data_IF_542551865525
#
_entry.id   IF_542551865525
#
_cell.length_a   1.000
_cell.length_b   1.000
_cell.length_c   1.000
_cell.angle_alpha   90.00
_cell.angle_beta   90.00
_cell.angle_gamma   90.00
#
_symmetry.space_group_name_H-M   'P 1'
#
loop_
_entity.id
_entity.type
_entity.pdbx_description
1 polymer ?
#
# COMPACT_ATOMS: atom_id res chain seq x y z
N UNK A 1 -2.30 -5.84 -67.69
CA UNK A 1 -3.10 -6.57 -67.19
C UNK A 1 -2.30 -6.51 -65.71
N UNK A 2 -2.83 -5.08 -64.99
CA UNK A 2 -1.77 -4.68 -63.91
C UNK A 2 -3.02 -2.99 -63.37
N UNK A 3 -4.07 -3.58 -62.48
CA UNK A 3 -4.59 -2.99 -62.27
C UNK A 3 -5.57 -3.23 -60.89
N UNK A 4 -6.44 -4.65 -60.72
CA UNK A 4 -7.42 -5.45 -59.94
C UNK A 4 -6.81 -4.75 -58.58
N UNK A 5 -5.62 -5.55 -58.29
CA UNK A 5 -5.63 -5.47 -56.61
C UNK A 5 -5.44 -4.27 -56.19
N UNK A 6 -4.65 -3.03 -56.43
CA UNK A 6 -4.51 -2.29 -56.24
C UNK A 6 -5.88 -1.15 -55.29
N UNK A 7 -6.66 -1.25 -56.20
CA UNK A 7 -8.13 -0.81 -56.56
C UNK A 7 -8.85 -1.35 -55.24
N UNK A 8 -8.58 -2.80 -54.89
CA UNK A 8 -9.49 -3.80 -53.64
C UNK A 8 -8.80 -3.25 -52.49
N UNK A 9 -7.37 -3.25 -52.28
CA UNK A 9 -6.81 -2.10 -51.13
C UNK A 9 -7.24 -1.18 -50.33
N UNK A 10 -7.24 -0.27 -51.59
CA UNK A 10 -7.42 0.90 -51.41
C UNK A 10 -8.60 1.11 -50.99
N UNK A 11 -9.89 0.21 -51.71
CA UNK A 11 -11.34 0.32 -51.00
C UNK A 11 -11.80 -0.10 -49.91
N UNK A 12 -10.40 -1.48 -49.13
CA UNK A 12 -10.53 -1.45 -47.92
C UNK A 12 -10.25 -1.00 -47.10
N UNK A 13 -9.02 -0.23 -47.31
CA UNK A 13 -8.75 1.18 -46.28
C UNK A 13 -9.17 2.14 -45.74
N UNK A 14 -10.30 2.47 -47.24
CA UNK A 14 -11.58 3.85 -46.57
C UNK A 14 -12.70 3.45 -46.11
N UNK A 15 -13.13 1.64 -46.07
CA UNK A 15 -14.27 1.58 -44.72
C UNK A 15 -14.12 1.00 -43.71
N UNK A 16 -12.64 1.33 -43.37
CA UNK A 16 -12.36 0.79 -41.67
C UNK A 16 -12.57 2.69 -41.13
N UNK A 17 -13.80 2.35 -40.08
CA UNK A 17 -14.33 3.32 -39.60
C UNK A 17 -12.96 3.79 -38.47
N UNK A 18 -12.70 5.31 -38.67
CA UNK A 18 -11.30 5.78 -37.47
C UNK A 18 -11.59 5.15 -36.20
N UNK A 19 -11.02 4.33 -35.45
CA UNK A 19 -11.06 4.36 -34.10
C UNK A 19 -10.82 5.37 -33.17
N UNK A 20 -11.71 5.57 -33.17
CA UNK A 20 -11.28 6.93 -32.10
C UNK A 20 -10.13 6.56 -30.84
N UNK A 21 -9.42 7.40 -31.28
CA UNK A 21 -8.41 6.87 -30.13
C UNK A 21 -8.99 7.89 -28.66
N UNK A 22 -10.36 8.03 -27.90
CA UNK A 22 -10.46 7.99 -26.80
C UNK A 22 -9.61 7.73 -26.06
N UNK A 23 -8.77 8.34 -25.87
CA UNK A 23 -7.80 8.29 -24.11
C UNK A 23 -9.10 8.57 -23.61
N UNK A 24 -9.37 7.24 -23.52
CA UNK A 24 -10.35 6.93 -21.95
C UNK A 24 -9.33 7.45 -20.74
N UNK A 25 -9.33 8.13 -20.44
CA UNK A 25 -9.24 8.57 -19.27
C UNK A 25 -10.64 8.01 -18.75
N UNK A 26 -10.40 6.69 -17.86
CA UNK A 26 -11.32 5.94 -17.07
C UNK A 26 -11.76 6.84 -16.09
N UNK A 27 -12.57 7.47 -16.16
CA UNK A 27 -13.40 8.14 -15.02
C UNK A 27 -13.48 7.32 -14.25
N UNK A 28 -12.65 6.77 -13.07
CA UNK A 28 -12.58 6.25 -11.83
C UNK A 28 -14.02 6.96 -11.30
N UNK A 29 -15.11 6.03 -10.90
CA UNK A 29 -16.31 6.46 -10.09
C UNK A 29 -15.50 7.94 -9.29
N UNK A 30 -16.20 8.57 -9.39
CA UNK A 30 -16.11 9.89 -7.86
C UNK A 30 -16.44 9.25 -6.53
N UNK A 31 -15.59 8.27 -5.99
CA UNK A 31 -15.68 7.87 -4.92
C UNK A 31 -16.11 8.59 -3.84
N UNK A 32 -16.96 8.45 -2.79
CA UNK A 32 -17.22 9.35 -1.66
C UNK A 32 -16.11 9.63 -0.29
N UNK A 33 -15.72 10.99 -0.94
CA UNK A 33 -14.09 11.15 -0.11
C UNK A 33 -13.98 10.32 1.21
N UNK A 34 -13.00 9.96 1.86
CA UNK A 34 -12.61 8.90 2.62
C UNK A 34 -13.00 9.94 3.91
N UNK A 35 -13.33 9.36 4.79
CA UNK A 35 -13.75 9.96 6.05
C UNK A 35 -12.39 10.85 6.65
N UNK A 36 -11.86 11.93 5.94
CA UNK A 36 -10.28 12.10 6.50
C UNK A 36 -9.45 12.64 8.19
N UNK A 37 -10.64 12.93 8.59
CA UNK A 37 -10.25 13.51 9.85
C UNK A 37 -10.12 11.87 10.91
N UNK A 38 -11.22 10.53 10.85
CA UNK A 38 -10.93 9.30 10.69
C UNK A 38 -9.78 8.41 10.87
N UNK A 39 -9.36 9.05 9.78
CA UNK A 39 -8.00 8.33 8.87
C UNK A 39 -7.15 9.06 9.14
N UNK A 40 -6.71 10.22 9.46
CA UNK A 40 -5.71 10.99 10.45
C UNK A 40 -5.70 10.64 11.73
N UNK A 41 -6.99 10.26 12.59
CA UNK A 41 -6.62 10.35 14.28
C UNK A 41 -6.32 8.60 13.93
N UNK A 42 -6.92 7.07 13.09
CA UNK A 42 -6.14 6.27 12.97
C UNK A 42 -5.08 6.23 12.48
N UNK A 43 -4.52 6.96 11.82
CA UNK A 43 -3.01 6.84 11.27
C UNK A 43 -2.13 7.41 12.13
N UNK A 44 -2.60 8.31 12.86
CA UNK A 44 -1.21 8.85 13.93
C UNK A 44 -1.52 7.65 15.19
N UNK A 45 -2.40 7.18 15.37
CA UNK A 45 -2.19 6.18 16.60
C UNK A 45 -1.81 4.85 16.11
N UNK A 46 -1.55 4.49 14.51
CA UNK A 46 -0.36 3.90 13.79
C UNK A 46 0.92 4.11 14.36
N UNK A 47 1.53 5.70 13.86
CA UNK A 47 2.64 6.10 14.44
C UNK A 47 2.89 5.46 15.36
N UNK A 48 2.14 6.23 16.70
CA UNK A 48 2.35 6.29 17.95
C UNK A 48 3.10 4.52 18.21
N UNK A 49 1.86 3.66 17.83
CA UNK A 49 2.09 2.33 17.99
C UNK A 49 3.04 1.56 17.63
N UNK A 50 3.51 2.23 16.24
CA UNK A 50 5.04 1.21 15.69
C UNK A 50 6.03 2.00 16.14
N UNK A 51 6.03 2.72 16.76
CA UNK A 51 7.45 3.18 17.27
C UNK A 51 7.03 2.83 18.61
N UNK A 52 6.23 2.45 19.56
CA UNK A 52 6.27 1.46 20.99
C UNK A 52 6.64 0.30 20.75
N UNK A 53 5.72 -0.66 19.76
CA UNK A 53 5.53 -1.69 19.44
C UNK A 53 7.68 -2.13 19.17
N UNK A 54 7.98 -1.35 18.67
CA UNK A 54 9.50 -1.49 18.79
C UNK A 54 10.46 -1.30 19.62
N UNK A 55 11.19 -2.32 20.37
CA UNK A 55 11.69 -2.40 21.40
C UNK A 55 12.82 -1.13 21.69
N UNK A 56 13.31 -0.48 22.46
CA UNK A 56 14.13 0.07 22.68
C UNK A 56 15.91 -0.62 22.65
N UNK A 57 15.99 -0.57 21.33
CA UNK A 57 17.05 -1.51 20.88
C UNK A 57 18.11 0.16 20.69
N UNK A 58 18.76 0.71 21.77
CA UNK A 58 19.68 1.49 21.60
C UNK A 58 20.52 1.62 20.21
N UNK A 59 20.09 2.30 19.39
CA UNK A 59 20.29 2.33 17.66
C UNK A 59 21.35 0.88 17.24
N UNK A 60 21.13 -0.34 17.30
CA UNK A 60 21.91 -1.20 17.25
C UNK A 60 21.55 -1.38 15.26
N UNK A 61 21.76 -0.89 14.19
CA UNK A 61 21.74 -0.31 13.36
C UNK A 61 21.75 -2.42 12.88
N UNK A 62 20.82 -2.92 12.36
CA UNK A 62 20.68 -4.26 12.07
C UNK A 62 21.87 -4.15 10.92
N UNK A 63 23.10 -4.91 11.12
CA UNK A 63 23.78 -4.79 9.67
C UNK A 63 23.64 -4.99 8.12
N UNK A 64 23.29 -3.96 7.29
CA UNK A 64 23.00 -4.16 6.22
C UNK A 64 23.14 -5.30 5.54
N UNK A 65 22.68 -6.36 5.35
CA UNK A 65 23.15 -7.44 4.45
C UNK A 65 23.06 -7.77 3.73
N UNK A 66 24.53 -8.08 2.99
CA UNK A 66 25.00 -8.34 1.45
C UNK A 66 23.50 -8.78 0.75
N UNK A 67 22.14 -8.61 0.38
CA UNK A 67 21.36 -9.10 0.16
C UNK A 67 19.98 -8.70 0.19
N UNK A 68 19.79 -7.38 1.02
CA UNK A 68 19.08 -6.56 1.29
C UNK A 68 18.32 -6.02 0.26
N UNK A 69 18.93 -6.01 -1.12
CA UNK A 69 18.23 -5.01 -2.34
C UNK A 69 17.78 -5.92 -2.97
N UNK A 70 17.71 -7.39 -3.19
CA UNK A 70 16.89 -8.46 -3.35
C UNK A 70 15.49 -8.86 -2.41
N UNK A 71 15.39 -8.64 -0.90
CA UNK A 71 14.20 -8.49 -0.40
C UNK A 71 13.52 -7.28 -0.24
N UNK A 72 13.54 -6.16 -0.93
CA UNK A 72 12.95 -4.81 -0.91
C UNK A 72 11.83 -4.92 -1.66
N UNK A 73 12.07 -5.93 -2.98
CA UNK A 73 11.06 -5.80 -4.24
C UNK A 73 9.99 -6.25 -3.49
N UNK A 74 9.76 -7.30 -2.99
CA UNK A 74 8.69 -7.90 -2.25
C UNK A 74 7.55 -7.10 -1.30
N UNK A 75 8.52 -5.83 -0.60
CA UNK A 75 7.82 -5.26 0.10
C UNK A 75 7.03 -3.58 -0.22
N UNK A 76 5.59 -3.52 0.00
CA UNK A 76 5.04 -2.39 -0.80
C UNK A 76 5.68 -1.18 -0.23
N UNK A 77 6.33 -0.55 -0.89
CA UNK A 77 6.39 1.16 -0.73
C UNK A 77 5.35 1.65 -1.56
N UNK A 78 5.66 3.02 -0.88
CA UNK A 78 4.63 4.47 -1.62
C UNK A 78 5.73 5.36 -2.51
N UNK A 79 5.74 4.96 -3.47
CA UNK A 79 7.20 5.31 -4.50
C UNK A 79 6.23 6.47 -5.03
N UNK A 80 7.52 7.55 -5.75
CA UNK A 80 7.48 8.42 -6.71
C UNK A 80 6.35 8.13 -7.52
N UNK A 81 5.35 8.99 -7.79
CA UNK A 81 4.13 8.46 -8.87
C UNK A 81 2.91 7.91 -8.70
N UNK A 82 2.88 7.66 -6.77
CA UNK A 82 1.79 7.23 -6.42
C UNK A 82 0.69 8.21 -6.48
N UNK A 83 0.97 9.67 -6.36
CA UNK A 83 0.08 10.70 -6.32
C UNK A 83 0.09 10.90 -4.62
N UNK A 84 0.58 10.56 -3.65
CA UNK A 84 0.74 10.78 -2.48
C UNK A 84 1.70 11.99 -2.06
N UNK A 85 1.72 12.72 -2.78
CA UNK A 85 2.25 13.94 -2.86
C UNK A 85 1.09 14.99 -2.54
N UNK A 86 1.45 16.49 -1.91
CA UNK A 86 -0.07 17.07 -1.44
C UNK A 86 -0.56 17.22 -3.00
N UNK A 87 0.26 17.67 -4.08
CA UNK A 87 -0.42 17.87 -5.86
C UNK A 87 -1.51 16.47 -6.32
N UNK A 88 -1.20 15.12 -6.32
CA UNK A 88 -1.83 14.11 -6.25
C UNK A 88 -2.74 14.20 -5.74
N UNK A 89 -2.83 14.27 -4.22
CA UNK A 89 -3.65 13.85 -3.25
C UNK A 89 -4.97 15.08 -3.76
N UNK A 90 -4.82 15.90 -4.12
CA UNK A 90 -5.46 16.78 -4.96
C UNK A 90 -5.91 17.12 -6.11
N UNK A 91 -5.30 16.61 -7.24
CA UNK A 91 -5.44 15.92 -8.29
C UNK A 91 -6.60 14.66 -8.05
N UNK A 92 -6.14 13.64 -7.84
CA UNK A 92 -6.98 12.42 -7.68
C UNK A 92 -6.14 11.74 -6.47
N UNK A 93 -6.84 11.92 -5.23
CA UNK A 93 -6.19 10.64 -4.33
C UNK A 93 -6.85 9.66 -4.24
N UNK A 94 -7.50 9.14 -5.11
CA UNK A 94 -7.94 7.54 -5.31
C UNK A 94 -6.79 6.57 -5.60
N UNK A 95 -5.46 7.48 -6.56
CA UNK A 95 -4.49 6.21 -6.77
C UNK A 95 -3.78 6.29 -5.37
N UNK A 96 -3.35 6.78 -4.40
CA UNK A 96 -2.76 7.07 -2.88
C UNK A 96 -3.65 6.34 -2.05
N UNK A 97 -5.08 6.07 -2.20
CA UNK A 97 -5.35 5.69 -1.06
C UNK A 97 -5.27 4.06 -1.52
N UNK A 98 -5.40 3.85 -2.66
CA UNK A 98 -5.41 2.15 -2.65
C UNK A 98 -4.28 1.69 -2.64
N UNK A 99 -2.67 2.85 -2.59
CA UNK A 99 -1.89 2.45 -2.44
C UNK A 99 -1.61 2.46 -1.13
N UNK A 100 -2.02 2.94 -0.24
CA UNK A 100 -2.10 3.19 1.25
C UNK A 100 -3.06 1.51 2.09
N UNK A 101 -4.21 1.77 1.01
CA UNK A 101 -4.81 0.23 1.08
C UNK A 101 -3.77 -0.98 1.25
N UNK A 102 -2.92 -1.00 -0.06
CA UNK A 102 -2.39 -2.11 -0.55
C UNK A 102 -1.18 -2.35 0.46
N UNK A 103 -0.43 -1.07 1.24
CA UNK A 103 0.52 -1.48 1.96
C UNK A 103 -0.26 -1.78 3.18
N UNK A 104 -1.78 -1.84 3.88
CA UNK A 104 -1.81 -1.86 4.94
C UNK A 104 -1.90 -3.55 5.04
N UNK A 105 -2.99 -3.95 3.62
CA UNK A 105 -3.26 -5.35 3.83
C UNK A 105 -2.06 -6.19 3.90
N UNK A 106 -0.35 -5.42 3.35
CA UNK A 106 0.16 -6.61 3.65
C UNK A 106 0.97 -6.45 4.83
N UNK A 107 0.70 -5.65 5.75
CA UNK A 107 1.41 -5.19 7.06
C UNK A 107 0.56 -6.17 8.19
N UNK A 108 -0.70 -6.09 7.58
CA UNK A 108 -1.69 -6.81 8.69
C UNK A 108 -1.12 -8.60 8.60
N UNK A 109 -0.92 -8.97 7.13
CA UNK A 109 -1.06 -10.01 6.64
C UNK A 109 0.46 -10.61 7.43
N UNK A 110 1.79 -9.97 7.43
CA UNK A 110 2.77 -9.76 8.13
C UNK A 110 2.98 -9.83 9.70
N UNK A 111 2.05 -9.19 10.23
CA UNK A 111 1.79 -9.05 11.25
C UNK A 111 0.95 -10.13 12.32
N UNK A 112 0.36 -10.62 11.25
CA UNK A 112 -0.58 -12.04 11.82
C UNK A 112 0.04 -13.09 10.69
N UNK A 113 1.36 -13.27 10.46
CA UNK A 113 1.97 -14.47 10.41
C UNK A 113 2.82 -15.08 11.57
N UNK A 114 3.36 -16.16 11.35
CA UNK A 114 4.07 -16.58 12.71
C UNK A 114 6.13 -16.13 12.48
N UNK A 115 6.06 -15.20 11.63
CA UNK A 115 6.62 -14.25 12.20
C UNK A 115 6.73 -14.00 13.47
N UNK A 116 5.14 -13.41 14.09
CA UNK A 116 4.54 -12.52 14.99
C UNK A 116 4.01 -13.40 16.28
N UNK A 117 3.49 -14.35 15.49
CA UNK A 117 3.12 -15.19 16.62
C UNK A 117 3.43 -16.79 16.73
N UNK A 118 4.35 -17.08 16.00
CA UNK A 118 5.35 -17.82 16.34
C UNK A 118 6.55 -17.91 17.28
N UNK A 119 7.39 -18.86 17.94
CA UNK A 119 8.54 -18.60 19.06
C UNK A 119 9.53 -17.11 18.62
N UNK A 120 9.83 -16.66 19.72
CA UNK A 120 9.18 -15.70 21.07
C UNK A 120 8.22 -15.51 20.78
N UNK A 121 6.89 -16.09 21.50
CA UNK A 121 5.36 -15.41 21.03
C UNK A 121 5.66 -14.15 21.86
N UNK A 122 4.71 -13.37 21.23
CA UNK A 122 3.88 -12.43 22.28
C UNK A 122 2.68 -12.45 22.60
N UNK A 123 2.21 -11.81 23.36
CA UNK A 123 1.35 -11.52 24.00
C UNK A 123 0.19 -10.64 23.26
N UNK A 124 -1.06 -11.36 22.80
CA UNK A 124 -2.26 -10.28 22.12
C UNK A 124 -2.47 -9.34 22.75
N UNK A 125 -2.40 -8.89 23.76
CA UNK A 125 -2.36 -7.62 24.12
C UNK A 125 -0.88 -6.41 24.42
N UNK A 126 -0.42 -7.11 23.80
CA UNK A 126 0.86 -6.27 23.49
C UNK A 126 0.92 -5.57 22.52
N UNK A 127 1.86 -4.07 22.33
CA UNK A 127 1.73 -3.17 21.40
C UNK A 127 1.74 -3.26 20.35
N UNK A 128 2.15 -4.63 19.55
CA UNK A 128 2.27 -5.39 18.20
C UNK A 128 0.90 -5.90 17.87
N UNK A 129 -0.05 -5.88 19.11
CA UNK A 129 -1.60 -6.91 18.81
C UNK A 129 -2.09 -5.39 18.75
N UNK A 130 -2.09 -4.55 19.42
CA UNK A 130 -2.81 -3.60 19.26
C UNK A 130 -2.45 -2.34 17.94
N UNK A 131 -1.17 -2.71 17.56
CA UNK A 131 -0.58 -1.97 16.17
C UNK A 131 -1.64 -3.14 14.84
N UNK A 132 -1.57 -4.28 14.72
CA UNK A 132 -2.45 -5.30 14.07
C UNK A 132 -3.94 -4.48 14.21
N UNK A 133 -4.32 -5.18 15.36
CA UNK A 133 -5.86 -4.39 15.45
C UNK A 133 -5.54 -2.69 14.65
N UNK A 134 -5.27 -1.99 14.47
CA UNK A 134 -5.57 -0.46 14.48
C UNK A 134 -4.83 -0.51 13.12
N UNK A 135 -4.29 -1.15 12.33
CA UNK A 135 -4.16 -1.88 10.94
C UNK A 135 -5.60 -2.05 10.39
N UNK A 136 -6.17 -2.75 10.77
CA UNK A 136 -7.26 -3.11 10.33
C UNK A 136 -8.21 -2.31 10.45
N UNK A 137 -8.34 -1.11 11.43
CA UNK A 137 -8.95 -0.21 12.31
C UNK A 137 -8.81 0.57 10.61
N UNK A 138 -7.94 1.16 9.81
CA UNK A 138 -7.39 1.98 8.95
C UNK A 138 -7.47 1.04 7.70
N UNK A 139 -7.55 0.17 7.40
CA UNK A 139 -8.01 -0.43 6.21
C UNK A 139 -9.53 -0.66 5.72
N UNK A 140 -10.54 -0.79 6.60
CA UNK A 140 -11.99 -0.94 6.91
C UNK A 140 -12.34 0.25 6.38
N UNK A 141 -11.56 1.42 6.80
CA UNK A 141 -11.95 2.87 6.62
C UNK A 141 -11.76 3.25 5.09
N UNK A 142 -10.51 2.75 4.34
CA UNK A 142 -10.14 2.53 3.02
C UNK A 142 -11.51 2.11 2.07
N UNK A 143 -11.76 1.08 2.77
CA UNK A 143 -12.77 -0.44 1.58
C UNK A 143 -13.61 -0.49 3.01
N UNK A 144 -14.68 0.60 3.05
CA UNK A 144 -16.08 -0.02 3.11
C UNK A 144 -16.82 -1.28 2.40
N UNK A 145 -17.47 -2.32 3.11
CA UNK A 145 -17.74 -3.19 2.52
C UNK A 145 -18.85 -3.18 0.77
N UNK A 146 -17.92 -3.59 -0.17
CA UNK A 146 -18.53 -3.11 -1.56
C UNK A 146 -17.34 -3.11 -3.02
N UNK A 147 -16.45 -2.48 -2.77
CA UNK A 147 -15.38 -2.19 -3.53
C UNK A 147 -14.23 -3.35 -2.99
N UNK A 148 -13.87 -4.32 -3.72
CA UNK A 148 -12.96 -5.17 -4.06
C UNK A 148 -11.38 -4.70 -4.09
N UNK A 149 -10.88 -4.50 -3.44
CA UNK A 149 -9.46 -4.23 -4.52
C UNK A 149 -8.02 -5.17 -3.54
N UNK A 150 -9.09 -6.71 -4.05
CA UNK A 150 -8.05 -8.13 -3.62
C UNK A 150 -6.54 -7.69 -4.43
N UNK A 151 -5.62 -7.54 -3.49
CA UNK A 151 -4.52 -7.77 -3.98
C UNK A 151 -3.97 -9.31 -3.07
N UNK A 152 -3.94 -10.48 -4.06
CA UNK A 152 -3.68 -11.77 -3.51
C UNK A 152 -1.84 -11.59 -3.58
N UNK A 153 -1.54 -10.68 -2.40
CA UNK A 153 -0.16 -10.74 -1.97
C UNK A 153 -0.14 -11.31 -0.89
N UNK A 154 0.40 -12.40 -0.59
CA UNK A 154 0.60 -13.50 0.25
C UNK A 154 2.13 -13.07 0.82
N UNK A 155 2.43 -12.37 1.62
CA UNK A 155 4.02 -12.71 1.93
C UNK A 155 4.82 -13.79 2.30
N UNK A 156 5.77 -13.90 1.75
CA UNK A 156 6.75 -15.53 1.15
C UNK A 156 6.86 -15.95 2.80
N UNK A 157 7.56 -16.91 2.22
CA UNK A 157 7.72 -18.15 3.46
C UNK A 157 8.66 -17.56 4.80
N UNK A 158 8.04 -17.98 6.03
CA UNK A 158 8.08 -17.47 7.11
C UNK A 158 9.69 -18.40 7.57
N UNK A 159 10.74 -17.58 8.28
CA UNK A 159 11.90 -18.49 8.55
C UNK A 159 11.50 -19.12 9.58
N UNK A 160 12.46 -20.75 9.39
CA UNK A 160 12.51 -21.76 10.76
C UNK A 160 13.43 -21.23 11.50
N UNK A 161 13.83 -20.54 11.80
CA UNK A 161 14.61 -20.53 13.44
C UNK A 161 14.15 -18.97 14.00
N UNK A 162 14.44 -19.07 15.52
CA UNK A 162 13.51 -18.19 15.93
C UNK A 162 14.11 -16.63 15.82
N UNK A 163 15.78 -16.96 16.06
CA UNK A 163 16.48 -15.67 15.88
C UNK A 163 16.46 -14.98 14.58
N UNK A 164 15.92 -15.71 13.79
CA UNK A 164 15.60 -15.09 12.46
C UNK A 164 14.20 -14.52 12.25
N UNK A 165 13.27 -15.06 12.73
CA UNK A 165 11.93 -14.51 13.15
C UNK A 165 12.10 -12.73 13.98
N UNK A 166 13.25 -12.85 15.05
CA UNK A 166 13.45 -11.37 15.98
C UNK A 166 14.08 -10.78 15.13
N UNK A 167 14.85 -10.88 13.95
CA UNK A 167 16.10 -9.78 13.00
C UNK A 167 14.46 -9.64 12.24
N UNK A 168 13.40 -10.47 11.46
CA UNK A 168 12.75 -9.96 10.61
C UNK A 168 11.55 -8.68 11.25
N UNK A 169 11.18 -9.49 12.44
CA UNK A 169 10.16 -7.96 13.35
C UNK A 169 10.93 -7.10 13.60
N UNK A 170 12.18 -6.88 13.87
CA UNK A 170 12.61 -5.36 13.90
C UNK A 170 12.59 -5.30 12.27
N UNK A 171 13.15 -5.38 11.16
CA UNK A 171 13.11 -4.98 9.71
C UNK A 171 11.60 -4.58 9.30
N UNK A 172 10.76 -5.61 9.78
CA UNK A 172 9.41 -4.96 9.18
C UNK A 172 8.22 -4.26 10.32
N UNK A 173 8.86 -4.00 11.44
CA UNK A 173 8.69 -2.46 12.46
C UNK A 173 8.99 -1.46 11.73
N UNK A 174 10.68 -1.62 11.43
CA UNK A 174 11.21 -0.30 10.70
C UNK A 174 10.59 0.25 9.72
N UNK A 175 10.31 -0.71 8.65
CA UNK A 175 9.42 -0.64 7.28
C UNK A 175 8.12 -0.38 7.64
N UNK A 176 7.78 -0.64 8.57
CA UNK A 176 6.26 -0.32 8.39
C UNK A 176 5.87 1.08 9.24
N UNK A 177 7.12 1.60 9.64
CA UNK A 177 7.20 3.13 10.36
C UNK A 177 7.29 4.49 9.13
N UNK A 178 7.98 3.46 8.31
CA UNK A 178 8.47 4.49 7.46
C UNK A 178 6.96 4.79 7.01
N UNK A 179 5.97 3.39 6.44
CA UNK A 179 4.83 3.46 5.22
C UNK A 179 3.83 4.30 6.77
N UNK A 180 3.93 4.11 7.64
CA UNK A 180 2.67 4.72 8.47
C UNK A 180 2.72 5.89 8.65
N UNK A 181 4.03 6.49 8.66
CA UNK A 181 4.72 7.87 8.61
C UNK A 181 3.74 8.87 7.21
N UNK A 182 4.29 8.39 6.24
CA UNK A 182 3.49 8.71 4.58
C UNK A 182 1.97 8.68 4.73
N UNK A 183 1.31 8.12 5.34
CA UNK A 183 -0.23 7.60 5.56
C UNK A 183 -0.90 8.77 6.39
N UNK A 184 0.28 8.68 7.41
CA UNK A 184 -0.34 9.63 8.36
C UNK A 184 -0.32 11.22 7.61
N UNK A 185 0.87 11.63 7.11
CA UNK A 185 1.00 12.76 6.65
C UNK A 185 -0.40 12.99 5.04
N UNK A 186 -0.65 11.72 4.51
CA UNK A 186 -1.46 11.77 3.94
C UNK A 186 -3.02 12.36 4.08
N UNK A 187 -3.18 11.60 5.25
CA UNK A 187 -4.01 11.61 6.05
C UNK A 187 -4.82 12.66 6.93
N UNK A 188 -3.59 13.44 7.33
CA UNK A 188 -3.95 14.60 7.95
C UNK A 188 -3.28 15.79 6.95
N UNK A 189 -3.06 15.69 5.24
CA UNK A 189 -2.97 16.84 4.57
C UNK A 189 -4.41 16.69 4.23
N UNK A 190 -4.95 15.42 3.47
CA UNK A 190 -6.67 15.40 2.98
C UNK A 190 -7.50 15.79 4.49
N UNK A 191 -7.20 15.55 5.57
CA UNK A 191 -8.21 16.35 6.52
C UNK A 191 -8.37 17.63 6.40
N UNK A 192 -6.92 18.76 6.35
CA UNK A 192 -7.03 20.30 6.46
C UNK A 192 -7.17 20.83 5.50
N UNK A 193 -7.34 20.27 3.88
CA UNK A 193 -7.46 20.59 2.70
C UNK A 193 -8.36 19.93 1.64
N UNK A 194 -8.62 19.14 1.90
CA UNK A 194 -9.94 18.12 0.99
C UNK A 194 -11.60 17.33 1.92
N UNK A 195 -11.12 17.80 3.24
CA UNK A 195 -12.70 17.97 3.82
C UNK A 195 -13.54 19.14 3.52
N UNK A 196 -14.61 19.04 3.48
CA UNK A 196 -15.35 20.37 3.19
C UNK A 196 -15.69 21.12 4.53
#
# INVERSE_FOLDING_TARGET
MLGSSRAMLLLLLLLLPPLPWTAQTRAVPEGSSPAWALGQQLSQKLCTLAWSAHPPTGHVDLPREQGDDETTDDVPHIQCGDGCDPQGLRDNSQFCLQRIHQGLVFYEKLLGSDIFTGEPSLLPDSPVGQLHASLLGLRQLLQPDGQHWETEQTPNPSPNQPWQRLLLRFKILRSLQAFVAVAARVFAHGAATLSP
#
